data_IF_072417684689
#
_entry.id   IF_072417684689
#
_cell.length_a   1.000
_cell.length_b   1.000
_cell.length_c   1.000
_cell.angle_alpha   90.00
_cell.angle_beta   90.00
_cell.angle_gamma   90.00
#
_symmetry.space_group_name_H-M   'P 1'
#
loop_
_entity.id
_entity.type
_entity.pdbx_description
1 polymer ?
#
# COMPACT_ATOMS: atom_id res chain seq x y z
N UNK A 1 8.33 -28.75 10.48
CA UNK A 1 7.58 -28.09 8.83
C UNK A 1 8.60 -26.90 8.21
N UNK A 2 8.85 -26.96 7.60
CA UNK A 2 9.65 -27.06 6.41
C UNK A 2 8.86 -25.65 5.66
N UNK A 3 9.98 -24.74 5.55
CA UNK A 3 9.82 -23.51 4.60
C UNK A 3 10.91 -22.68 3.90
N UNK A 4 10.41 -21.96 3.33
CA UNK A 4 11.83 -21.08 2.08
C UNK A 4 11.65 -19.83 1.94
N UNK A 5 11.67 -18.69 2.03
CA UNK A 5 12.05 -17.79 1.31
C UNK A 5 12.10 -17.71 -0.10
N UNK A 6 10.46 -16.68 -0.56
CA UNK A 6 10.72 -16.39 -1.80
C UNK A 6 10.48 -14.77 -2.42
N UNK A 7 10.77 -14.48 -3.37
CA UNK A 7 11.26 -13.12 -3.62
C UNK A 7 9.88 -12.62 -4.16
N UNK A 8 9.02 -11.66 -4.08
CA UNK A 8 7.96 -11.19 -4.96
C UNK A 8 8.65 -9.52 -5.81
N UNK A 9 8.28 -9.62 -7.63
CA UNK A 9 7.17 -10.68 -7.92
C UNK A 9 8.43 -12.16 -8.27
N UNK A 10 7.35 -12.81 -8.56
CA UNK A 10 7.73 -14.13 -8.76
C UNK A 10 7.17 -14.46 -10.10
N UNK A 11 7.44 -16.03 -10.77
CA UNK A 11 7.01 -16.20 -11.69
C UNK A 11 6.34 -17.73 -11.22
N UNK A 12 5.80 -18.00 -12.39
CA UNK A 12 4.93 -19.81 -11.36
C UNK A 12 5.89 -20.72 -11.80
N UNK A 13 7.67 -21.34 -12.46
CA UNK A 13 8.24 -22.17 -12.23
C UNK A 13 8.87 -21.94 -10.74
N UNK A 14 9.20 -20.72 -10.61
CA UNK A 14 9.91 -20.20 -9.28
C UNK A 14 8.88 -20.98 -7.79
N UNK A 15 7.90 -20.91 -7.86
CA UNK A 15 6.98 -21.19 -6.94
C UNK A 15 6.42 -22.48 -7.01
N UNK A 16 6.21 -23.53 -8.06
CA UNK A 16 6.41 -24.75 -8.29
C UNK A 16 7.58 -25.18 -7.73
N UNK A 17 8.70 -24.48 -8.00
CA UNK A 17 10.18 -25.28 -7.59
C UNK A 17 9.88 -25.27 -5.76
N UNK A 18 9.27 -24.21 -5.26
CA UNK A 18 9.33 -23.61 -3.62
C UNK A 18 8.65 -25.31 -3.95
N UNK A 19 7.36 -24.91 -3.66
CA UNK A 19 5.98 -26.51 -3.68
C UNK A 19 6.77 -27.47 -3.66
N UNK A 20 7.41 -27.83 -4.51
CA UNK A 20 8.25 -29.39 -4.36
C UNK A 20 8.99 -29.38 -3.15
N UNK A 21 10.17 -28.49 -2.89
CA UNK A 21 10.87 -28.57 -2.12
C UNK A 21 10.36 -28.28 -0.65
N UNK A 22 9.10 -27.95 -0.44
CA UNK A 22 8.77 -27.96 1.23
C UNK A 22 7.95 -29.21 1.33
N UNK A 23 7.54 -30.14 -0.26
CA UNK A 23 6.44 -31.01 -0.19
C UNK A 23 5.14 -31.10 0.04
N UNK A 24 4.62 -29.63 -0.77
CA UNK A 24 3.35 -28.97 -1.00
C UNK A 24 2.97 -29.55 -2.85
N UNK A 25 4.08 -30.18 -3.26
CA UNK A 25 3.48 -30.83 -5.11
C UNK A 25 2.35 -31.71 -4.89
N UNK A 26 1.61 -31.68 -4.38
CA UNK A 26 0.34 -33.10 -4.28
C UNK A 26 -0.73 -32.07 -3.92
N UNK A 27 -0.66 -31.08 -3.33
CA UNK A 27 -1.43 -29.87 -2.56
C UNK A 27 -1.13 -30.42 -1.15
N UNK A 28 -1.86 -29.37 -0.12
CA UNK A 28 -1.75 -28.66 1.02
C UNK A 28 -2.01 -27.57 1.56
N UNK A 29 -1.91 -27.38 2.62
CA UNK A 29 -2.05 -26.30 3.36
C UNK A 29 -0.69 -25.67 3.57
N UNK A 30 -0.28 -23.94 3.23
CA UNK A 30 0.22 -23.42 3.70
C UNK A 30 -0.08 -22.05 4.28
N UNK A 31 1.35 -21.36 5.12
CA UNK A 31 0.86 -20.51 5.59
C UNK A 31 2.30 -19.64 6.06
N UNK A 32 2.44 -18.40 5.63
CA UNK A 32 3.58 -17.17 5.53
C UNK A 32 3.67 -16.67 6.76
N UNK A 33 4.91 -17.23 7.22
CA UNK A 33 5.35 -17.08 8.45
C UNK A 33 5.95 -15.70 8.65
N UNK A 34 6.70 -15.10 7.83
CA UNK A 34 7.37 -13.54 7.98
C UNK A 34 7.22 -12.70 6.26
N UNK A 35 7.57 -11.44 6.51
CA UNK A 35 7.54 -10.77 5.49
C UNK A 35 8.91 -9.56 5.33
N UNK A 36 9.52 -9.86 4.30
CA UNK A 36 10.81 -9.25 4.48
C UNK A 36 11.01 -7.94 3.20
N UNK A 37 10.71 -6.36 4.09
CA UNK A 37 10.19 -5.26 3.03
C UNK A 37 10.97 -4.13 3.54
N UNK A 38 11.59 -2.95 2.73
CA UNK A 38 11.67 -1.77 3.45
C UNK A 38 10.64 -1.46 3.52
N UNK A 39 9.63 -1.55 3.02
CA UNK A 39 8.39 -1.06 3.89
C UNK A 39 7.58 -1.40 4.82
N UNK A 40 6.60 -1.11 5.39
CA UNK A 40 5.96 -1.49 6.79
C UNK A 40 5.09 -2.30 6.91
N UNK A 41 5.35 -3.16 5.47
CA UNK A 41 4.33 -4.45 5.07
C UNK A 41 3.92 -5.42 6.21
N UNK A 42 4.79 -5.80 6.72
CA UNK A 42 4.65 -6.53 8.08
C UNK A 42 2.88 -6.91 9.06
N UNK A 43 2.97 -4.94 9.06
CA UNK A 43 2.14 -5.27 10.20
C UNK A 43 0.52 -5.32 9.39
N UNK A 44 0.79 -4.81 8.35
CA UNK A 44 -0.46 -5.15 7.28
C UNK A 44 -0.95 -6.04 6.56
N UNK A 45 0.27 -7.19 6.24
CA UNK A 45 -0.03 -8.40 5.70
C UNK A 45 -0.23 -9.58 6.50
N UNK A 46 -1.31 -10.33 6.13
CA UNK A 46 -1.92 -11.60 7.10
C UNK A 46 -0.89 -12.64 6.25
N UNK A 47 -1.17 -14.18 7.61
CA UNK A 47 -0.27 -15.50 7.53
C UNK A 47 -1.07 -15.79 6.20
N UNK A 48 -1.81 -15.63 5.59
CA UNK A 48 -3.01 -16.27 4.56
C UNK A 48 -3.34 -15.58 3.55
N UNK A 49 -2.27 -14.98 2.77
CA UNK A 49 -2.57 -13.62 1.95
C UNK A 49 -2.62 -14.85 0.68
N UNK A 50 -3.43 -14.58 -0.14
CA UNK A 50 -3.30 -15.44 -1.66
C UNK A 50 -1.73 -15.45 -2.56
N UNK A 51 -1.06 -16.06 -2.42
CA UNK A 51 0.29 -15.72 -3.59
C UNK A 51 0.17 -15.07 -4.74
N UNK A 52 -1.23 -15.13 -5.64
CA UNK A 52 -1.55 -13.97 -6.69
C UNK A 52 -1.47 -12.70 -6.19
N UNK A 53 -2.20 -12.71 -5.50
CA UNK A 53 -2.46 -11.20 -5.07
C UNK A 53 -1.35 -10.50 -4.29
N UNK A 54 -0.51 -11.46 -3.74
CA UNK A 54 0.86 -10.80 -3.38
C UNK A 54 1.57 -10.31 -4.58
N UNK A 55 1.53 -11.35 -5.83
CA UNK A 55 2.72 -11.30 -7.15
C UNK A 55 2.29 -10.26 -7.78
N UNK A 56 0.60 -9.73 -7.56
CA UNK A 56 0.18 -8.93 -8.59
C UNK A 56 0.20 -7.56 -7.49
N UNK A 57 0.35 -7.58 -6.55
CA UNK A 57 1.00 -6.40 -5.52
C UNK A 57 1.88 -5.59 -5.80
N UNK A 58 3.45 -6.87 -5.73
CA UNK A 58 4.38 -6.58 -5.93
C UNK A 58 4.92 -5.99 -7.16
N UNK A 59 4.01 -6.27 -8.19
CA UNK A 59 4.50 -6.05 -9.65
C UNK A 59 3.75 -4.37 -9.68
N UNK A 60 3.14 -4.30 -9.09
CA UNK A 60 2.24 -2.74 -8.97
C UNK A 60 2.89 -1.81 -8.27
N UNK A 61 4.07 -2.16 -7.08
CA UNK A 61 4.93 -1.52 -6.64
C UNK A 61 5.89 -1.31 -6.84
N UNK A 62 6.27 -2.38 -8.49
CA UNK A 62 7.28 -2.03 -9.19
C UNK A 62 7.61 -0.99 -9.84
N UNK A 63 6.07 -0.91 -10.03
CA UNK A 63 6.03 0.12 -11.38
C UNK A 63 5.67 1.49 -10.22
N UNK A 64 4.92 2.29 -8.95
CA UNK A 64 4.98 2.61 -8.12
C UNK A 64 6.87 3.23 -7.93
N UNK A 65 7.60 2.11 -7.92
CA UNK A 65 8.98 2.61 -7.81
C UNK A 65 9.54 3.39 -8.92
N UNK A 66 9.32 2.78 -9.69
CA UNK A 66 9.64 2.79 -11.55
C UNK A 66 9.34 4.53 -11.42
N UNK A 67 7.96 4.90 -11.11
CA UNK A 67 7.35 6.65 -11.32
C UNK A 67 8.30 7.42 -10.26
N UNK A 68 8.89 6.89 -9.50
CA UNK A 68 9.40 7.39 -8.55
C UNK A 68 8.68 7.80 -7.01
N UNK A 69 7.39 6.69 -7.10
CA UNK A 69 6.15 7.02 -6.32
C UNK A 69 6.43 6.24 -4.96
N UNK A 70 7.85 5.87 -4.55
CA UNK A 70 7.88 4.85 -3.88
C UNK A 70 7.87 5.26 -2.02
N UNK A 71 8.62 6.65 -2.20
CA UNK A 71 8.48 7.61 -0.50
C UNK A 71 7.14 7.99 -0.29
N UNK A 72 6.17 8.42 -1.61
CA UNK A 72 5.25 8.68 -0.69
C UNK A 72 3.75 7.39 -1.34
N UNK A 73 4.25 6.36 -1.37
CA UNK A 73 3.52 5.24 -1.38
C UNK A 73 4.10 4.86 0.29
N UNK A 74 5.20 5.03 0.91
CA UNK A 74 5.66 4.86 2.09
C UNK A 74 4.82 5.82 2.86
N UNK A 75 5.05 7.05 2.52
CA UNK A 75 3.66 8.04 3.54
C UNK A 75 2.55 7.67 3.46
N UNK A 76 2.37 7.15 2.30
CA UNK A 76 0.32 6.56 2.69
C UNK A 76 0.47 5.73 3.15
N UNK A 77 0.99 4.92 3.08
CA UNK A 77 1.13 3.49 4.36
C UNK A 77 1.16 4.00 6.20
N UNK A 78 1.67 5.16 6.10
CA UNK A 78 2.29 5.74 7.54
C UNK A 78 0.43 6.90 7.60
N UNK A 79 -0.25 7.26 7.07
CA UNK A 79 -1.23 8.09 6.66
C UNK A 79 -2.39 6.74 7.43
N UNK A 80 -2.13 5.82 7.11
CA UNK A 80 -3.09 4.78 7.83
C UNK A 80 -4.45 4.51 7.21
N UNK A 81 -5.25 5.08 5.70
CA UNK A 81 -6.56 5.27 5.15
C UNK A 81 -6.02 4.07 3.71
N UNK A 82 -6.93 3.24 3.85
CA UNK A 82 -6.67 2.71 2.36
C UNK A 82 -5.53 1.32 2.69
N UNK A 83 -5.11 0.58 3.97
CA UNK A 83 -4.22 0.03 4.10
C UNK A 83 -4.11 -1.14 4.78
N UNK A 84 -5.69 -1.73 5.43
CA UNK A 84 -6.11 -2.30 5.85
C UNK A 84 -5.80 -3.92 5.56
N UNK A 85 -5.87 -4.32 4.46
CA UNK A 85 -5.84 -5.46 3.84
C UNK A 85 -4.85 -5.44 2.45
N UNK A 86 -4.19 -6.63 2.07
CA UNK A 86 -3.83 -6.68 0.88
C UNK A 86 -4.50 -5.72 -0.51
N UNK A 87 -5.87 -6.24 -0.41
CA UNK A 87 -6.71 -5.64 -1.22
C UNK A 87 -6.39 -4.25 -1.33
N UNK A 88 -6.60 -3.70 -0.20
CA UNK A 88 -6.75 -2.08 -0.01
C UNK A 88 -5.24 -1.47 -0.49
N UNK A 89 -4.11 -2.31 -0.13
CA UNK A 89 -3.00 -2.07 -0.59
C UNK A 89 -2.71 -2.41 -2.57
N UNK A 90 -3.42 -3.22 -3.00
CA UNK A 90 -3.36 -3.15 -4.59
C UNK A 90 -3.92 -1.68 -4.76
N UNK A 91 -5.37 -1.37 -4.54
CA UNK A 91 -5.93 0.35 -5.45
C UNK A 91 -5.30 0.99 -4.70
N UNK A 92 -4.45 0.75 -3.42
CA UNK A 92 -3.30 2.29 -3.04
C UNK A 92 -2.26 2.53 -3.71
N UNK A 93 -1.91 1.29 -4.67
CA UNK A 93 -0.55 1.67 -5.40
C UNK A 93 -1.14 1.82 -7.02
N UNK A 94 -2.52 1.90 -7.22
CA UNK A 94 -3.20 2.45 -8.29
C UNK A 94 -3.78 3.93 -8.28
N UNK A 95 -3.60 4.62 -7.27
CA UNK A 95 -4.16 5.69 -6.47
C UNK A 95 -3.15 6.92 -5.69
N UNK A 96 -1.68 7.00 -6.70
CA UNK A 96 -0.68 7.33 -6.09
C UNK A 96 -0.95 9.31 -6.92
N UNK A 97 -1.81 9.09 -7.17
CA UNK A 97 -2.14 10.98 -8.29
C UNK A 97 -3.55 10.98 -6.58
N UNK A 98 -4.49 10.45 -6.30
CA UNK A 98 -4.91 10.77 -5.27
C UNK A 98 -4.27 11.70 -3.58
N UNK A 99 -3.29 11.38 -3.81
CA UNK A 99 -2.37 11.79 -2.50
C UNK A 99 -0.72 13.21 -3.06
N UNK A 100 -0.97 13.78 -2.56
CA UNK A 100 -0.04 15.09 -2.60
C UNK A 100 1.12 14.81 -1.49
N UNK A 101 2.29 14.65 -1.72
CA UNK A 101 3.94 14.18 -0.77
C UNK A 101 4.12 15.87 -0.85
N UNK A 102 4.65 16.31 0.24
CA UNK A 102 5.11 17.04 0.33
C UNK A 102 7.13 16.96 1.43
N UNK A 103 7.79 16.22 0.47
CA UNK A 103 9.22 15.93 0.95
C UNK A 103 9.88 17.13 2.03
N UNK A 104 10.39 16.85 3.15
CA UNK A 104 11.12 17.66 3.82
C UNK A 104 9.78 18.68 4.66
N UNK A 105 8.83 18.68 4.55
CA UNK A 105 7.81 19.07 5.35
C UNK A 105 7.10 18.31 6.63
N UNK A 106 7.73 18.80 7.58
CA UNK A 106 7.92 17.91 8.90
C UNK A 106 7.22 18.19 9.58
N UNK A 107 7.02 19.50 9.80
CA UNK A 107 6.40 19.85 11.41
C UNK A 107 5.06 21.03 10.83
N UNK A 108 3.96 21.71 11.37
CA UNK A 108 3.12 22.36 11.28
C UNK A 108 3.93 23.80 11.00
N UNK A 109 4.69 24.15 11.93
CA UNK A 109 5.57 25.44 11.06
C UNK A 109 6.11 25.53 10.32
N UNK A 110 7.02 24.27 9.46
CA UNK A 110 7.17 24.33 7.98
C UNK A 110 5.94 24.28 7.27
N UNK A 111 4.94 23.23 7.18
CA UNK A 111 3.78 23.60 6.43
C UNK A 111 3.02 24.74 6.21
N UNK A 112 3.13 25.37 7.60
CA UNK A 112 1.98 26.76 7.70
C UNK A 112 3.06 27.85 6.65
N UNK A 113 4.00 27.91 6.48
CA UNK A 113 4.71 28.46 5.70
C UNK A 113 5.67 28.13 4.38
N UNK A 114 4.74 27.21 4.42
CA UNK A 114 4.86 26.43 2.46
C UNK A 114 3.23 26.66 2.40
N UNK A 115 2.17 26.88 2.77
CA UNK A 115 1.42 27.51 2.31
C UNK A 115 0.93 28.80 2.40
N UNK A 116 1.75 29.54 3.06
CA UNK A 116 1.86 31.27 2.68
C UNK A 116 2.95 31.50 1.35
N UNK A 117 4.35 30.65 1.65
CA UNK A 117 5.32 31.17 0.80
C UNK A 117 4.65 30.59 -0.80
N UNK A 118 4.50 29.36 -0.77
CA UNK A 118 4.21 28.41 -2.43
C UNK A 118 3.03 28.69 -2.34
N UNK A 119 1.67 28.07 -1.91
CA UNK A 119 0.55 28.15 -2.21
C UNK A 119 -0.50 29.52 -1.86
N UNK A 120 0.45 30.67 -1.74
CA UNK A 120 -0.51 32.05 -1.46
C UNK A 120 -1.48 31.90 -1.03
N UNK A 121 -1.73 30.96 0.26
CA UNK A 121 -3.31 31.09 1.01
C UNK A 121 -3.40 31.79 2.12
N UNK A 122 -2.51 33.06 1.91
CA UNK A 122 -2.61 34.17 2.91
C UNK A 122 -1.82 35.63 2.13
N UNK A 123 -2.63 36.09 0.72
CA UNK A 123 -2.20 36.87 -0.13
C UNK A 123 -1.95 38.09 0.81
N UNK A 124 -2.24 38.60 1.84
CA UNK A 124 -2.40 39.93 2.25
C UNK A 124 -0.61 39.74 2.95
N UNK A 125 0.04 38.81 3.67
CA UNK A 125 1.30 38.31 4.07
C UNK A 125 2.29 39.41 2.72
N UNK A 126 1.94 38.38 1.67
CA UNK A 126 3.03 38.98 0.60
C UNK A 126 2.41 40.55 -0.07
N UNK A 127 1.56 41.22 0.37
CA UNK A 127 0.90 42.46 -0.12
C UNK A 127 2.16 43.17 1.42
N UNK A 128 2.00 42.89 2.84
CA UNK A 128 2.35 43.53 3.55
C UNK A 128 3.54 42.90 4.48
N UNK A 129 4.70 42.47 4.06
CA UNK A 129 5.48 41.73 4.52
C UNK A 129 5.71 42.36 5.72
N UNK A 130 5.55 43.32 6.35
CA UNK A 130 5.58 44.16 7.78
C UNK A 130 4.51 43.59 8.75
N UNK A 131 3.93 42.43 8.80
CA UNK A 131 3.04 42.13 9.62
C UNK A 131 3.26 40.49 9.61
N UNK A 132 4.00 40.22 8.87
CA UNK A 132 5.06 38.52 8.39
C UNK A 132 5.62 38.01 9.89
N UNK A 133 5.97 38.99 10.38
CA UNK A 133 6.82 38.64 12.09
C UNK A 133 6.05 38.51 12.60
N UNK A 134 4.44 38.70 12.66
CA UNK A 134 3.28 38.48 13.35
C UNK A 134 2.72 37.59 13.28
N UNK A 135 2.40 36.79 12.31
CA UNK A 135 1.89 35.77 11.57
C UNK A 135 2.53 34.39 12.32
N UNK A 136 1.66 33.56 13.02
CA UNK A 136 1.43 32.34 13.63
C UNK A 136 1.27 31.59 12.43
N UNK A 137 2.73 30.69 12.26
CA UNK A 137 2.94 29.80 10.60
C UNK A 137 2.40 28.53 11.48
N UNK A 138 2.73 27.86 12.88
CA UNK A 138 2.72 26.66 13.19
C UNK A 138 1.33 26.50 13.49
N UNK A 139 0.48 27.45 14.33
CA UNK A 139 -1.10 27.48 14.46
C UNK A 139 -1.73 26.91 13.22
N UNK A 140 -1.32 27.83 12.19
CA UNK A 140 -1.56 28.01 10.81
C UNK A 140 -1.67 26.89 10.21
N UNK A 141 -0.83 26.04 9.91
CA UNK A 141 -0.26 24.65 9.53
C UNK A 141 -1.03 23.51 10.30
N UNK A 142 -0.69 23.70 11.94
CA UNK A 142 -2.10 22.74 12.77
C UNK A 142 -2.84 22.92 12.25
N UNK A 143 -3.40 24.07 12.35
CA UNK A 143 -5.47 23.97 11.77
C UNK A 143 -5.70 23.57 10.57
N UNK A 144 -4.69 23.91 9.65
CA UNK A 144 -5.12 23.11 8.34
C UNK A 144 -4.67 21.66 7.81
N UNK A 145 -3.45 21.00 8.96
CA UNK A 145 -3.25 19.48 8.65
C UNK A 145 -4.23 19.20 9.89
N UNK A 146 -5.02 19.71 10.14
CA UNK A 146 -6.76 18.70 11.25
C UNK A 146 -7.83 18.83 10.06
N UNK A 147 -7.90 19.99 9.57
CA UNK A 147 -8.98 20.15 8.53
C UNK A 147 -8.97 19.47 7.33
N UNK A 148 -7.69 19.01 6.52
CA UNK A 148 -7.38 18.29 5.93
C UNK A 148 -6.78 16.15 6.25
N UNK A 149 -6.96 16.13 7.27
CA UNK A 149 -6.40 15.07 7.83
C UNK A 149 -4.81 14.53 7.62
N UNK A 150 -4.28 15.28 6.98
CA UNK A 150 -2.95 14.49 6.56
C UNK A 150 -2.37 14.20 7.56
N UNK A 151 -0.94 14.36 7.97
CA UNK A 151 -0.12 13.63 8.42
C UNK A 151 1.47 13.94 8.20
N UNK A 152 2.27 14.55 9.48
CA UNK A 152 3.38 14.27 8.89
C UNK A 152 4.35 13.11 9.31
N UNK A 153 5.02 12.83 8.47
CA UNK A 153 5.93 11.44 8.97
C UNK A 153 7.84 12.08 9.11
N UNK A 154 8.36 11.15 8.97
CA UNK A 154 9.82 11.42 9.37
C UNK A 154 10.35 12.55 8.54
N UNK A 155 10.25 11.81 6.93
CA UNK A 155 10.57 12.48 5.80
C UNK A 155 9.92 13.40 5.20
N UNK A 156 8.05 13.70 5.48
CA UNK A 156 8.04 14.85 4.60
C UNK A 156 6.39 15.20 5.47
N UNK A 157 5.34 15.67 5.01
CA UNK A 157 4.45 15.72 4.55
C UNK A 157 2.97 15.15 3.85
N UNK A 158 2.15 14.17 4.28
CA UNK A 158 1.12 13.41 3.58
C UNK A 158 0.13 13.83 3.60
N UNK A 159 -0.96 13.74 2.98
CA UNK A 159 -2.48 14.12 2.58
C UNK A 159 -3.40 13.22 1.53
N UNK A 160 -4.57 13.07 2.00
CA UNK A 160 -5.45 12.77 0.53
C UNK A 160 -5.99 13.94 0.25
N UNK A 161 -5.98 14.34 -0.82
CA UNK A 161 -6.44 15.55 -1.34
C UNK A 161 -7.00 15.42 -2.81
N UNK A 162 -7.19 14.12 -3.65
CA UNK A 162 -7.94 13.69 -4.48
C UNK A 162 -8.59 12.39 -4.28
N UNK A 163 -9.56 11.89 -5.52
CA UNK A 163 -10.43 11.12 -4.99
C UNK A 163 -9.69 9.83 -5.58
N UNK A 164 -10.01 8.92 -4.25
CA UNK A 164 -9.51 7.30 -4.05
C UNK A 164 -10.80 6.96 -4.68
N UNK A 165 -10.07 5.54 -6.08
CA UNK A 165 -11.05 4.90 -6.39
C UNK A 165 -10.46 3.57 -6.52
N UNK A 166 -11.74 2.23 -6.10
CA UNK A 166 -11.33 1.38 -5.93
C UNK A 166 -11.93 0.11 -7.48
N UNK A 167 -10.84 -0.40 -7.97
CA UNK A 167 -9.97 -0.79 -9.48
C UNK A 167 -10.20 -2.45 -9.16
N UNK A 168 -9.33 -2.76 -8.01
CA UNK A 168 -9.32 -3.98 -7.89
C UNK A 168 -10.30 -4.16 -6.75
N UNK A 169 -11.21 -5.44 -7.16
CA UNK A 169 -12.50 -5.95 -6.12
C UNK A 169 -11.97 -7.31 -5.75
N UNK A 170 -11.36 -8.30 -6.10
CA UNK A 170 -11.68 -9.23 -5.89
C UNK A 170 -10.02 -10.01 -6.69
N UNK A 171 -9.53 -11.38 -6.68
CA UNK A 171 -8.76 -12.45 -6.85
C UNK A 171 -8.74 -12.42 -8.57
N UNK A 172 -10.27 -12.06 -8.93
CA UNK A 172 -10.85 -12.39 -10.61
C UNK A 172 -10.21 -11.03 -11.58
N UNK A 173 -10.38 -9.92 -10.66
CA UNK A 173 -9.39 -8.90 -11.40
C UNK A 173 -8.11 -9.17 -11.92
N UNK A 174 -7.35 -9.93 -11.29
CA UNK A 174 -5.98 -10.38 -11.33
C UNK A 174 -5.59 -10.34 -13.13
N UNK A 175 -4.74 -9.92 -14.05
CA UNK A 175 -4.32 -10.36 -14.88
C UNK A 175 -3.73 -11.64 -14.81
N UNK A 176 -3.62 -12.31 -15.89
CA UNK A 176 -2.84 -14.27 -15.91
C UNK A 176 -1.92 -14.05 -16.18
N UNK A 177 -1.57 -13.07 -16.49
CA UNK A 177 -0.17 -13.06 -16.53
C UNK A 177 1.11 -12.71 -15.02
N UNK A 178 0.08 -12.26 -14.05
CA UNK A 178 0.74 -12.37 -13.33
C UNK A 178 0.41 -13.66 -11.79
N UNK A 179 -0.78 -14.22 -12.54
CA UNK A 179 -0.93 -15.66 -11.49
C UNK A 179 0.42 -16.25 -11.68
N UNK A 180 0.40 -16.81 -10.64
CA UNK A 180 1.81 -17.81 -9.75
C UNK A 180 0.96 -19.25 -9.45
N UNK A 181 0.25 -19.34 -9.19
CA UNK A 181 -0.50 -20.74 -8.77
C UNK A 181 -1.23 -20.74 -9.83
N UNK A 182 -2.20 -22.07 -9.94
CA UNK A 182 -3.76 -22.06 -10.12
C UNK A 182 -4.58 -21.58 -9.21
N UNK A 183 -5.63 -21.27 -10.33
CA UNK A 183 -6.76 -20.78 -9.75
C UNK A 183 -7.70 -22.18 -8.78
N UNK A 184 -7.82 -21.67 -7.29
CA UNK A 184 -8.30 -22.95 -6.80
C UNK A 184 -9.85 -22.15 -6.80
N UNK A 185 -10.59 -22.23 -8.00
CA UNK A 185 -12.09 -21.64 -8.12
C UNK A 185 -12.95 -22.69 -6.68
N UNK A 186 -13.30 -21.72 -6.07
CA UNK A 186 -14.60 -21.91 -5.08
C UNK A 186 -15.16 -23.70 -5.17
N UNK A 187 -15.38 -24.20 -6.60
CA UNK A 187 -15.91 -25.20 -7.29
C UNK A 187 -15.11 -26.70 -6.41
N UNK A 188 -14.32 -26.45 -6.77
CA UNK A 188 -12.91 -27.35 -6.25
C UNK A 188 -13.03 -27.82 -4.93
N UNK A 189 -13.16 -26.98 -4.29
CA UNK A 189 -13.39 -27.17 -2.22
C UNK A 189 -14.78 -27.54 -1.95
N UNK A 190 -15.44 -27.42 -2.79
CA UNK A 190 -16.95 -27.67 -3.01
C UNK A 190 -17.43 -29.08 -3.59
N UNK A 191 -16.32 -29.96 -4.64
CA UNK A 191 -16.06 -30.72 -5.03
C UNK A 191 -15.34 -31.81 -3.65
N UNK A 192 -14.44 -31.31 -3.28
CA UNK A 192 -13.16 -32.22 -2.31
C UNK A 192 -13.88 -32.26 -1.05
N UNK A 193 -14.88 -31.33 -0.66
CA UNK A 193 -16.01 -31.73 0.67
C UNK A 193 -17.28 -32.40 0.10
N UNK A 194 -17.61 -32.53 -0.59
CA UNK A 194 -18.76 -33.26 -1.59
C UNK A 194 -18.31 -34.28 -1.89
N UNK A 195 -17.13 -34.68 -2.36
CA UNK A 195 -16.50 -36.44 -2.24
C UNK A 195 -16.45 -36.96 -0.87
N UNK A 196 -15.50 -36.21 0.24
CA UNK A 196 -15.39 -36.93 1.47
C UNK A 196 -16.60 -36.97 1.98
N UNK A 197 -17.67 -36.05 2.01
CA UNK A 197 -19.36 -35.94 2.72
C UNK A 197 -19.56 -37.66 1.74
N UNK A 198 -19.71 -38.09 0.77
CA UNK A 198 -19.93 -39.62 0.45
C UNK A 198 -19.03 -40.51 0.87
N UNK A 199 -17.73 -40.93 1.48
CA UNK A 199 -17.01 -41.70 2.22
C UNK A 199 -17.53 -42.00 3.58
N UNK A 200 -18.38 -41.40 4.42
CA UNK A 200 -19.04 -41.46 5.65
C UNK A 200 -20.23 -42.43 5.04
#
# INVERSE_FOLDING_TARGET
MVGEWVSFPTDRETIQGVFQRIGLEHGGEYFITDYDSSLPLSEMLGEYENLNELNYFAHNLQSVAADGNLEKFSAALELGDNTGRLKDLINLTDNMDAYTWLPGITTENSYGQYLVDACEAIPVLLEHPEIEPYFDYEAFGRDTTINESGTFTKDGYIVQDGNFTEEYHSFEDIPKEYMITPEVSGEALTEAAAEMSMML
#
